data_IF_519578319747
#
_entry.id   IF_519578319747
#
_cell.length_a   1.000
_cell.length_b   1.000
_cell.length_c   1.000
_cell.angle_alpha   90.00
_cell.angle_beta   90.00
_cell.angle_gamma   90.00
#
_symmetry.space_group_name_H-M   'P 1'
#
loop_
_entity.id
_entity.type
_entity.pdbx_description
1 polymer ?
#
# COMPACT_ATOMS: atom_id res chain seq x y z
N UNK A 1 16.28 50.36 47.76
CA UNK A 1 15.51 48.97 48.51
C UNK A 1 13.76 49.21 48.38
N UNK A 2 13.18 50.07 49.36
CA UNK A 2 12.54 49.89 50.27
C UNK A 2 11.11 49.91 49.15
N UNK A 3 11.14 51.03 48.34
CA UNK A 3 10.00 51.37 46.81
C UNK A 3 10.19 49.86 46.00
N UNK A 4 11.61 49.59 45.73
CA UNK A 4 11.36 48.15 45.34
C UNK A 4 10.87 46.68 45.93
N UNK A 5 10.58 47.13 47.27
CA UNK A 5 10.25 45.54 47.78
C UNK A 5 8.96 45.98 47.98
N UNK A 6 8.27 47.32 48.35
CA UNK A 6 6.67 47.34 48.53
C UNK A 6 6.04 46.95 46.84
N UNK A 7 6.93 47.42 45.36
CA UNK A 7 6.79 47.00 44.49
C UNK A 7 6.50 45.47 44.05
N UNK A 8 7.52 44.92 44.72
CA UNK A 8 7.91 43.37 43.93
C UNK A 8 6.85 42.78 45.16
N UNK A 9 6.33 42.91 46.93
CA UNK A 9 5.14 42.33 47.21
C UNK A 9 3.91 42.48 46.52
N UNK A 10 3.62 44.00 45.88
CA UNK A 10 2.48 43.93 44.81
C UNK A 10 2.38 43.09 43.83
N UNK A 11 3.65 42.58 43.13
CA UNK A 11 3.45 41.77 41.97
C UNK A 11 3.10 40.49 42.43
N UNK A 12 4.03 40.10 43.64
CA UNK A 12 3.65 38.90 44.12
C UNK A 12 2.59 38.47 44.48
N UNK A 13 1.64 39.56 44.96
CA UNK A 13 -0.04 39.26 45.51
C UNK A 13 -0.78 39.33 43.88
N UNK A 14 -0.68 40.39 43.02
CA UNK A 14 -0.82 40.07 41.72
C UNK A 14 -0.96 39.34 41.18
N UNK A 15 0.37 38.13 41.23
CA UNK A 15 0.56 36.58 40.43
C UNK A 15 0.45 35.81 41.18
N UNK A 16 -0.13 35.38 42.55
CA UNK A 16 0.13 34.56 42.87
C UNK A 16 0.91 33.87 43.48
N UNK A 17 2.31 34.62 43.72
CA UNK A 17 3.74 33.90 43.91
C UNK A 17 3.88 34.04 45.39
N UNK A 18 4.85 32.85 46.25
CA UNK A 18 5.13 33.06 47.42
C UNK A 18 5.81 34.70 47.73
N UNK A 19 6.33 35.32 48.01
CA UNK A 19 6.80 36.64 48.74
C UNK A 19 7.82 36.55 49.32
N UNK A 20 8.35 35.21 49.67
CA UNK A 20 9.23 35.18 50.99
C UNK A 20 10.57 35.15 49.70
N UNK A 21 10.47 33.69 48.85
CA UNK A 21 11.91 33.88 47.84
C UNK A 21 12.22 34.94 47.10
N UNK A 22 11.10 35.81 46.59
CA UNK A 22 11.55 37.10 45.76
C UNK A 22 11.81 38.40 46.94
N UNK A 23 11.57 38.52 48.37
CA UNK A 23 11.79 39.08 49.00
C UNK A 23 13.53 39.07 49.32
N UNK A 24 13.82 37.70 49.42
CA UNK A 24 15.34 37.49 49.62
C UNK A 24 16.22 37.03 48.00
N UNK A 25 15.42 37.15 47.49
CA UNK A 25 16.28 37.61 45.96
C UNK A 25 16.73 39.19 46.20
N UNK A 26 15.69 40.19 46.65
CA UNK A 26 15.71 41.53 46.57
C UNK A 26 16.97 41.73 47.67
N UNK A 27 16.92 41.21 48.42
CA UNK A 27 17.89 41.63 49.44
C UNK A 27 19.04 40.58 49.27
N UNK A 28 19.47 40.12 48.63
CA UNK A 28 20.81 39.51 47.89
C UNK A 28 22.23 41.11 47.46
N UNK A 29 20.94 41.72 47.28
CA UNK A 29 21.44 43.66 47.09
C UNK A 29 22.58 43.95 45.83
N UNK A 30 22.80 42.67 45.21
CA UNK A 30 23.68 43.33 43.38
C UNK A 30 22.58 42.69 42.81
N UNK A 31 22.58 43.35 41.79
CA UNK A 31 21.55 43.35 40.65
C UNK A 31 21.86 42.18 39.20
N UNK A 32 23.83 42.38 39.26
CA UNK A 32 24.35 41.87 38.38
C UNK A 32 23.60 40.45 38.51
N UNK A 33 24.54 40.06 40.31
CA UNK A 33 23.97 38.25 40.58
C UNK A 33 22.49 37.93 40.45
N UNK A 34 21.64 39.06 40.35
CA UNK A 34 20.12 39.25 40.74
C UNK A 34 19.59 38.45 38.76
N UNK A 35 20.60 39.32 38.03
CA UNK A 35 20.18 38.90 36.53
C UNK A 35 20.47 37.47 36.04
N UNK A 36 21.76 37.10 36.40
CA UNK A 36 22.38 36.24 36.36
C UNK A 36 21.62 35.00 36.87
N UNK A 37 21.16 34.89 38.09
CA UNK A 37 19.94 33.76 38.37
C UNK A 37 19.07 33.75 37.84
N UNK A 38 18.28 34.74 37.76
CA UNK A 38 17.09 34.58 36.90
C UNK A 38 17.32 34.06 35.21
N UNK A 39 19.39 34.29 34.80
CA UNK A 39 19.24 33.77 33.36
C UNK A 39 19.64 32.41 33.68
N UNK A 40 19.79 31.84 34.93
CA UNK A 40 20.16 30.55 34.87
C UNK A 40 18.92 29.63 35.64
N UNK A 41 17.94 30.13 36.03
CA UNK A 41 16.77 29.71 36.40
C UNK A 41 16.08 29.32 34.95
N UNK A 42 15.95 30.70 34.20
CA UNK A 42 15.23 30.49 32.71
C UNK A 42 15.48 29.30 32.01
N UNK A 43 16.69 29.49 32.24
CA UNK A 43 18.03 28.56 31.42
C UNK A 43 17.21 26.90 32.37
N UNK A 44 17.81 26.45 33.00
CA UNK A 44 16.93 25.91 33.66
C UNK A 44 15.23 24.64 33.53
N UNK A 45 14.54 26.13 33.89
CA UNK A 45 12.92 25.75 33.34
C UNK A 45 12.78 25.20 31.78
N UNK A 46 13.36 26.24 31.07
CA UNK A 46 13.56 25.90 29.69
C UNK A 46 14.02 24.67 29.30
N UNK A 47 14.83 24.07 29.96
CA UNK A 47 15.55 23.39 29.82
C UNK A 47 14.72 21.45 30.33
N UNK A 48 14.57 22.15 31.82
CA UNK A 48 13.50 20.91 32.32
C UNK A 48 11.72 20.96 31.29
N UNK A 49 11.39 22.18 30.97
CA UNK A 49 10.06 22.00 30.07
C UNK A 49 10.97 21.23 28.64
N UNK A 50 12.02 21.46 28.03
CA UNK A 50 12.56 21.03 26.83
C UNK A 50 12.54 19.09 27.26
N UNK A 51 13.05 18.84 27.84
CA UNK A 51 13.23 17.39 28.52
C UNK A 51 11.67 16.36 28.45
N UNK A 52 11.04 17.32 29.69
CA UNK A 52 9.95 16.97 29.60
C UNK A 52 8.72 16.74 28.13
N UNK A 53 8.71 17.81 27.42
CA UNK A 53 8.24 17.93 26.18
C UNK A 53 9.03 16.17 25.09
N UNK A 54 10.08 16.37 24.71
CA UNK A 54 11.36 15.38 24.01
C UNK A 54 10.69 13.96 24.37
N UNK A 55 10.26 13.70 25.80
CA UNK A 55 9.86 12.34 26.79
C UNK A 55 8.25 12.07 26.22
N UNK A 56 7.43 13.37 25.93
CA UNK A 56 5.86 12.93 25.76
C UNK A 56 6.13 12.83 24.08
N UNK A 57 6.92 13.49 22.98
CA UNK A 57 7.10 13.29 22.16
C UNK A 57 7.22 11.42 21.10
N UNK A 58 8.11 11.25 22.20
CA UNK A 58 8.52 9.68 22.06
C UNK A 58 7.56 8.92 22.93
N UNK A 59 6.70 9.20 24.03
CA UNK A 59 5.85 8.30 24.42
C UNK A 59 4.42 8.21 23.36
N UNK A 60 4.16 9.35 22.78
CA UNK A 60 3.47 9.41 21.49
C UNK A 60 4.02 8.46 20.20
N UNK A 61 5.11 8.90 20.11
CA UNK A 61 5.67 8.50 18.78
C UNK A 61 5.51 6.27 18.86
N UNK A 62 5.74 5.92 20.09
CA UNK A 62 6.18 4.98 20.64
C UNK A 62 4.58 4.25 21.36
N UNK A 63 3.27 4.99 21.05
CA UNK A 63 1.95 4.63 21.35
C UNK A 63 1.46 4.00 20.08
N UNK A 64 1.17 2.37 20.91
CA UNK A 64 0.19 1.91 19.85
C UNK A 64 -0.99 2.14 19.22
N UNK A 65 -1.49 3.40 19.54
CA UNK A 65 -2.33 3.72 19.23
C UNK A 65 -2.17 5.10 17.73
N UNK A 66 -0.69 5.29 18.27
CA UNK A 66 -0.24 6.16 16.56
C UNK A 66 0.35 5.01 15.84
N UNK A 67 0.88 4.41 16.16
CA UNK A 67 1.60 3.92 15.11
C UNK A 67 0.58 2.55 14.81
N UNK A 68 -0.21 1.93 15.16
CA UNK A 68 -1.50 1.20 14.84
C UNK A 68 -2.82 1.72 14.10
N UNK A 69 -3.29 3.08 14.40
CA UNK A 69 -4.03 2.99 13.98
C UNK A 69 -4.30 4.52 13.20
N UNK A 70 -3.22 5.50 13.44
CA UNK A 70 -2.81 6.74 13.26
C UNK A 70 -1.70 5.93 11.74
N UNK A 71 -0.45 5.96 11.67
CA UNK A 71 0.28 6.06 10.93
C UNK A 71 0.29 4.63 10.06
N UNK A 72 -0.31 3.07 10.19
CA UNK A 72 -0.06 2.16 9.73
C UNK A 72 -1.48 2.11 8.58
N UNK A 73 -2.52 2.57 8.78
CA UNK A 73 -3.08 2.81 7.53
C UNK A 73 -2.80 4.46 6.88
N UNK A 74 -1.96 4.94 7.12
CA UNK A 74 -1.75 6.05 6.30
C UNK A 74 -0.90 5.35 5.38
N UNK A 75 0.22 4.58 5.61
CA UNK A 75 1.23 3.80 4.96
C UNK A 75 0.56 2.89 4.06
N UNK A 76 0.31 2.32 4.38
CA UNK A 76 -0.83 1.33 3.67
C UNK A 76 -1.52 1.98 2.44
N UNK A 77 -2.25 3.19 2.66
CA UNK A 77 -2.89 4.00 1.66
C UNK A 77 -1.69 4.34 0.38
N UNK A 78 -0.47 4.67 1.29
CA UNK A 78 0.49 5.10 0.48
C UNK A 78 1.15 4.11 -0.46
N UNK A 79 1.26 3.06 0.02
CA UNK A 79 1.59 1.53 -0.49
C UNK A 79 0.56 0.72 -1.41
N UNK A 80 -0.68 1.25 -1.34
CA UNK A 80 -1.57 1.13 -2.41
C UNK A 80 -2.00 2.25 -3.16
N UNK A 81 -1.37 3.70 -3.24
CA UNK A 81 -1.44 4.65 -4.51
C UNK A 81 -1.32 4.24 -5.96
N UNK A 82 -2.01 4.71 -6.52
CA UNK A 82 -1.56 4.74 -8.14
C UNK A 82 -0.86 4.99 -8.37
N UNK A 83 -0.21 5.79 -7.91
CA UNK A 83 1.23 6.67 -8.80
C UNK A 83 2.47 5.95 -8.10
N UNK A 84 2.17 4.96 -7.46
CA UNK A 84 3.43 4.31 -7.01
C UNK A 84 4.30 3.73 -7.70
N UNK A 85 5.52 4.32 -8.29
CA UNK A 85 6.26 3.90 -9.26
C UNK A 85 7.24 2.25 -8.74
N UNK A 86 7.92 2.56 -7.29
CA UNK A 86 9.05 1.63 -6.63
C UNK A 86 8.24 1.32 -4.72
N UNK A 87 7.92 0.08 -5.30
CA UNK A 87 8.01 -0.41 -3.34
C UNK A 87 9.13 -0.82 -2.58
N UNK A 88 10.82 -0.57 -3.34
CA UNK A 88 11.66 -1.09 -2.34
C UNK A 88 12.67 0.52 -3.07
N UNK A 89 13.21 0.15 -3.55
CA UNK A 89 13.79 1.79 -4.31
C UNK A 89 13.56 2.79 -3.30
N UNK A 90 14.26 3.76 -2.89
CA UNK A 90 13.63 5.16 -2.13
C UNK A 90 12.24 5.15 -1.75
N UNK A 91 11.77 3.94 -1.13
CA UNK A 91 10.14 4.05 -1.18
C UNK A 91 10.33 4.74 0.49
N UNK A 92 10.84 4.70 0.90
CA UNK A 92 10.91 5.06 3.19
C UNK A 92 11.50 6.44 2.63
N UNK A 93 12.58 7.01 1.63
CA UNK A 93 12.80 8.39 1.99
C UNK A 93 11.85 9.29 1.04
N UNK A 94 10.98 8.65 -0.03
CA UNK A 94 10.11 9.48 -0.57
C UNK A 94 8.63 9.76 0.08
N UNK A 95 8.12 8.38 1.03
CA UNK A 95 7.30 8.57 2.28
C UNK A 95 7.62 9.73 3.02
N UNK A 96 9.01 9.76 3.55
CA UNK A 96 9.62 10.80 4.83
C UNK A 96 9.32 12.02 4.39
N UNK A 97 9.94 12.59 3.12
CA UNK A 97 9.37 13.85 2.26
C UNK A 97 8.09 13.90 2.51
N UNK A 98 6.78 13.43 1.67
CA UNK A 98 5.76 13.48 1.40
C UNK A 98 4.90 13.86 2.97
N UNK A 99 5.58 12.65 3.91
CA UNK A 99 4.78 13.16 5.56
C UNK A 99 5.45 14.47 6.19
N UNK A 100 7.03 14.36 5.76
CA UNK A 100 7.77 15.95 6.05
C UNK A 100 6.48 16.93 5.55
N UNK A 101 6.17 16.96 4.30
CA UNK A 101 5.49 18.27 3.84
C UNK A 101 3.95 18.11 3.75
N UNK A 102 3.52 17.03 4.48
CA UNK A 102 1.89 16.89 4.73
C UNK A 102 1.63 16.10 5.85
N UNK A 103 2.46 16.60 7.09
CA UNK A 103 2.87 16.07 8.78
C UNK A 103 0.96 16.11 9.32
N UNK A 104 0.45 16.74 8.81
CA UNK A 104 -1.34 16.94 8.92
C UNK A 104 -2.10 15.57 8.90
N UNK A 105 -1.62 15.54 7.57
CA UNK A 105 -1.87 14.07 7.19
C UNK A 105 -1.82 13.03 7.91
N UNK A 106 -0.49 12.62 8.61
CA UNK A 106 -0.16 11.88 9.05
C UNK A 106 -0.71 11.96 10.45
N UNK A 107 -1.36 12.77 10.98
CA UNK A 107 -1.63 13.45 12.50
C UNK A 107 -0.07 13.56 13.27
N UNK A 108 1.12 14.02 12.75
CA UNK A 108 2.23 14.43 12.95
C UNK A 108 2.50 15.37 14.08
N UNK A 109 2.80 15.06 15.23
CA UNK A 109 3.12 16.03 16.58
C UNK A 109 4.21 17.11 15.72
N UNK A 110 3.19 18.59 15.95
CA UNK A 110 4.14 19.65 15.62
C UNK A 110 5.62 19.85 16.58
N UNK A 111 6.69 19.82 15.65
CA UNK A 111 8.06 19.64 16.57
C UNK A 111 8.63 18.13 16.29
N UNK A 112 8.15 17.27 16.43
CA UNK A 112 8.24 15.95 16.20
C UNK A 112 9.54 15.59 14.85
N UNK A 113 9.29 16.33 13.63
CA UNK A 113 10.31 16.45 12.70
C UNK A 113 11.29 17.36 12.68
N UNK A 114 11.07 18.17 14.04
CA UNK A 114 12.20 19.34 13.99
C UNK A 114 13.30 18.70 14.16
N UNK A 115 13.32 17.96 15.25
CA UNK A 115 13.86 17.03 16.60
C UNK A 115 14.96 16.08 15.48
N UNK A 116 15.99 15.93 15.53
CA UNK A 116 16.78 14.92 14.45
C UNK A 116 17.06 13.73 15.16
N UNK A 117 16.84 14.24 16.43
CA UNK A 117 16.72 12.24 17.22
C UNK A 117 15.29 11.82 16.53
N UNK A 118 14.05 12.69 17.60
CA UNK A 118 12.43 12.18 17.08
C UNK A 118 12.23 11.75 15.64
N UNK A 119 13.22 12.85 14.60
CA UNK A 119 12.93 11.93 13.06
C UNK A 119 13.57 10.79 12.64
N UNK A 120 15.00 10.49 13.62
CA UNK A 120 15.23 9.28 12.79
C UNK A 120 14.32 8.12 13.19
N UNK A 121 14.42 8.12 14.80
CA UNK A 121 13.49 7.32 15.68
C UNK A 121 12.23 7.21 14.81
N UNK A 122 11.41 8.41 14.44
CA UNK A 122 10.30 8.05 13.59
C UNK A 122 10.27 7.45 11.96
N UNK A 123 11.46 7.45 11.44
CA UNK A 123 12.14 7.02 10.23
C UNK A 123 12.40 5.44 10.51
N UNK A 124 12.44 5.16 11.65
CA UNK A 124 12.80 3.34 11.61
C UNK A 124 11.63 3.02 11.89
N UNK A 125 10.02 3.57 12.72
CA UNK A 125 9.65 3.09 12.97
C UNK A 125 8.71 2.83 11.53
N UNK A 126 8.40 3.79 11.04
CA UNK A 126 8.41 4.35 9.07
C UNK A 126 8.65 2.89 8.56
N UNK A 127 9.76 2.63 8.44
CA UNK A 127 10.55 1.94 7.82
C UNK A 127 10.12 0.10 8.54
N UNK A 128 9.83 0.31 9.80
CA UNK A 128 9.50 -1.19 10.00
C UNK A 128 7.78 -1.20 9.57
N UNK A 129 7.07 -0.27 9.85
CA UNK A 129 6.29 -0.42 9.28
C UNK A 129 5.77 -0.60 8.07
N UNK A 130 6.94 -0.35 7.47
CA UNK A 130 6.45 -0.49 5.30
C UNK A 130 6.80 -2.06 5.19
N UNK A 131 7.89 -2.12 6.05
CA UNK A 131 8.07 -4.41 6.48
C UNK A 131 7.17 -4.83 6.28
N UNK A 132 6.49 -4.78 7.62
CA UNK A 132 5.51 -5.29 8.07
C UNK A 132 3.95 -4.99 6.87
N UNK A 133 3.93 -4.05 6.28
CA UNK A 133 2.93 -3.64 5.56
C UNK A 133 3.17 -4.85 4.44
N UNK A 134 4.23 -4.86 3.89
CA UNK A 134 4.89 -5.30 2.70
C UNK A 134 4.56 -7.31 3.11
N UNK A 135 4.91 -7.75 3.66
CA UNK A 135 5.15 -9.49 4.61
C UNK A 135 3.56 -9.44 4.59
N UNK A 136 2.45 -8.70 4.86
CA UNK A 136 0.94 -8.68 5.28
C UNK A 136 0.41 -8.76 3.90
N UNK A 137 0.40 -8.24 2.87
CA UNK A 137 0.18 -8.08 1.43
C UNK A 137 0.52 -9.30 0.92
N UNK A 138 1.89 -9.52 0.80
CA UNK A 138 2.38 -10.68 0.06
C UNK A 138 1.74 -11.96 0.61
N UNK A 139 1.60 -12.25 2.50
CA UNK A 139 0.49 -13.08 2.49
C UNK A 139 -0.50 -13.30 2.09
N UNK A 140 -1.25 -12.33 1.95
CA UNK A 140 -2.81 -11.88 1.78
C UNK A 140 -3.06 -12.74 0.38
N UNK A 141 -2.29 -12.01 -0.75
CA UNK A 141 -1.98 -12.75 -1.76
C UNK A 141 -1.99 -13.98 -1.99
N UNK A 142 -0.91 -14.39 -1.50
CA UNK A 142 -0.27 -15.89 -1.66
C UNK A 142 -1.60 -16.68 -1.08
N UNK A 143 -1.99 -16.65 0.04
CA UNK A 143 -3.96 -16.87 0.81
C UNK A 143 -4.88 -17.17 -0.51
N UNK A 144 -4.26 -15.93 -1.03
CA UNK A 144 -5.69 -15.66 -1.79
C UNK A 144 -6.09 -16.53 -3.28
N UNK A 145 -4.35 -16.39 -3.98
CA UNK A 145 -4.11 -17.46 -4.67
C UNK A 145 -4.34 -19.11 -4.55
N UNK A 146 -4.02 -19.69 -3.04
CA UNK A 146 -4.69 -20.73 -3.27
C UNK A 146 -5.56 -21.12 -2.79
N UNK A 147 -6.18 -20.07 -2.24
CA UNK A 147 -8.03 -20.56 -1.91
C UNK A 147 -8.70 -19.66 -2.80
N UNK A 148 -8.04 -19.47 -3.83
CA UNK A 148 -9.21 -18.96 -4.84
C UNK A 148 -10.03 -17.21 -4.00
N UNK A 149 -9.41 -16.42 -3.45
CA UNK A 149 -10.28 -15.69 -2.86
C UNK A 149 -10.37 -14.73 -4.21
N UNK A 150 -12.12 -14.31 -3.64
CA UNK A 150 -12.00 -12.99 -4.77
C UNK A 150 -11.02 -11.84 -4.29
N UNK A 151 -10.60 -11.03 -5.40
CA UNK A 151 -9.55 -9.98 -4.46
C UNK A 151 -10.35 -8.77 -4.13
N UNK A 152 -11.45 -8.58 -4.65
CA UNK A 152 -12.74 -8.07 -3.49
C UNK A 152 -12.41 -8.06 -1.99
N UNK A 153 -12.63 -9.38 -1.82
CA UNK A 153 -12.36 -10.70 -0.07
C UNK A 153 -11.18 -10.70 0.02
N UNK A 154 -9.67 -10.30 -0.51
CA UNK A 154 -8.48 -9.87 -0.14
C UNK A 154 -8.53 -8.74 0.16
N UNK A 155 -9.02 -7.41 -0.48
CA UNK A 155 -9.50 -6.06 -0.37
C UNK A 155 -9.76 -5.55 1.19
N UNK A 156 -10.53 -6.26 1.43
CA UNK A 156 -11.46 -6.71 1.95
C UNK A 156 -11.04 -7.10 3.45
N UNK A 157 -9.77 -7.96 3.85
CA UNK A 157 -9.86 -8.49 4.74
C UNK A 157 -8.55 -7.31 5.20
N UNK A 158 -7.91 -7.05 4.00
CA UNK A 158 -6.75 -5.96 3.85
C UNK A 158 -7.22 -4.38 4.65
N UNK A 159 -8.12 -4.09 4.28
CA UNK A 159 -8.97 -2.83 4.79
C UNK A 159 -9.77 -3.17 5.96
N UNK A 160 -10.67 -3.92 6.21
CA UNK A 160 -11.19 -3.94 7.20
C UNK A 160 -10.67 -4.18 8.91
N UNK A 161 -9.67 -3.88 8.91
CA UNK A 161 -8.62 -3.95 9.75
C UNK A 161 -9.03 -2.44 10.87
N UNK A 162 -10.20 -2.19 10.86
CA UNK A 162 -10.19 -0.64 11.78
C UNK A 162 -10.17 0.22 10.66
N UNK A 163 -9.33 0.27 9.73
CA UNK A 163 -8.53 1.44 8.71
C UNK A 163 -9.04 2.85 8.27
N UNK A 164 -10.17 2.57 8.58
CA UNK A 164 -11.02 3.62 8.12
C UNK A 164 -10.86 4.26 6.57
N UNK A 165 -10.13 3.24 5.57
CA UNK A 165 -9.75 3.14 4.67
C UNK A 165 -11.17 3.11 3.48
N UNK A 166 -11.12 4.07 2.68
CA UNK A 166 -12.09 3.22 1.31
C UNK A 166 -11.56 2.66 0.27
N UNK A 167 -12.30 1.62 -0.09
CA UNK A 167 -11.37 1.09 -1.27
C UNK A 167 -12.46 1.17 -2.37
N UNK A 168 -11.61 1.62 -3.47
CA UNK A 168 -12.17 1.61 -4.76
C UNK A 168 -11.73 0.90 -6.47
N UNK A 169 -11.72 1.36 -7.11
CA UNK A 169 -11.21 0.49 -8.35
C UNK A 169 -9.95 0.36 -8.50
N UNK A 170 -9.13 1.68 -7.85
CA UNK A 170 -7.74 2.34 -8.40
C UNK A 170 -6.83 1.01 -7.23
N UNK A 171 -7.47 0.59 -6.00
CA UNK A 171 -7.17 0.11 -4.93
C UNK A 171 -7.41 -1.57 -5.51
N UNK A 172 -7.95 -1.49 -6.05
CA UNK A 172 -8.66 -3.13 -6.69
C UNK A 172 -7.64 -3.53 -8.09
N UNK A 173 -7.40 -2.82 -8.67
CA UNK A 173 -6.38 -2.81 -9.75
C UNK A 173 -5.17 -2.80 -9.37
N UNK A 174 -4.65 -2.41 -8.23
CA UNK A 174 -3.41 -2.29 -7.70
C UNK A 174 -3.03 -3.69 -7.18
N UNK A 175 -4.07 -3.95 -6.47
CA UNK A 175 -3.90 -5.43 -5.48
C UNK A 175 -3.95 -6.52 -7.00
N UNK A 176 -4.87 -6.36 -7.76
CA UNK A 176 -5.05 -7.09 -8.91
C UNK A 176 -3.59 -7.59 -9.53
N UNK A 177 -2.43 -6.33 -9.87
CA UNK A 177 -1.71 -6.37 -10.03
C UNK A 177 -0.38 -7.73 -9.54
N UNK A 178 -0.54 -6.83 -8.15
CA UNK A 178 0.46 -7.21 -7.27
C UNK A 178 0.24 -8.97 -7.45
N UNK A 179 -0.79 -9.21 -7.42
CA UNK A 179 -1.56 -10.94 -7.13
C UNK A 179 -0.94 -11.64 -8.98
N UNK A 180 -0.99 -10.88 -9.87
CA UNK A 180 -0.42 -10.97 -11.11
C UNK A 180 1.09 -11.49 -11.10
N UNK A 181 1.28 -10.73 -10.42
CA UNK A 181 3.28 -10.59 -10.59
C UNK A 181 3.62 -11.47 -9.57
N UNK A 182 2.74 -11.74 -8.37
CA UNK A 182 3.32 -12.83 -7.64
C UNK A 182 3.33 -14.19 -8.48
N UNK A 183 2.26 -14.56 -8.84
CA UNK A 183 1.83 -15.70 -9.78
C UNK A 183 3.52 -15.95 -10.80
N UNK A 184 3.21 -14.92 -11.22
CA UNK A 184 4.83 -14.71 -12.10
C UNK A 184 5.90 -15.29 -11.63
N UNK A 185 5.64 -15.17 -9.88
CA UNK A 185 7.49 -14.75 -9.28
C UNK A 185 7.68 -15.74 -8.98
N UNK A 186 6.16 -16.37 -8.32
CA UNK A 186 6.74 -18.09 -7.50
C UNK A 186 6.99 -19.04 -8.81
N UNK A 187 6.24 -18.84 -9.81
CA UNK A 187 6.34 -19.85 -10.91
C UNK A 187 7.84 -19.72 -11.52
N UNK A 188 7.94 -18.54 -11.40
CA UNK A 188 9.68 -17.96 -12.00
C UNK A 188 10.92 -19.07 -10.71
N UNK A 189 10.71 -18.67 -9.40
CA UNK A 189 11.70 -19.48 -8.82
C UNK A 189 11.26 -20.47 -8.19
N UNK A 190 10.53 -21.49 -8.73
CA UNK A 190 9.71 -22.68 -8.47
C UNK A 190 9.38 -23.14 -6.95
N UNK A 191 9.19 -21.56 -6.51
CA UNK A 191 8.61 -21.98 -5.02
C UNK A 191 7.17 -22.54 -5.07
N UNK A 192 7.05 -23.65 -4.74
CA UNK A 192 5.53 -24.39 -5.18
C UNK A 192 5.19 -24.69 -3.43
N UNK A 193 5.96 -23.95 -2.32
CA UNK A 193 5.96 -24.51 -1.19
C UNK A 193 4.34 -24.59 -0.42
N UNK A 194 3.37 -23.51 -0.85
CA UNK A 194 2.57 -22.82 -0.48
C UNK A 194 1.64 -23.34 -1.83
N UNK A 195 1.70 -22.76 -3.06
CA UNK A 195 0.92 -23.29 -3.66
C UNK A 195 1.57 -24.19 -5.44
N UNK A 196 0.61 -24.47 -5.31
CA UNK A 196 1.49 -25.66 -6.69
C UNK A 196 1.27 -24.96 -7.96
N UNK A 197 1.82 -25.16 -9.02
CA UNK A 197 1.84 -24.71 -10.60
C UNK A 197 0.38 -24.58 -11.13
N UNK A 198 -0.33 -25.20 -10.75
CA UNK A 198 -1.56 -25.34 -11.32
C UNK A 198 -2.52 -24.25 -10.83
N UNK A 199 -2.06 -23.99 -8.91
CA UNK A 199 -2.78 -22.70 -9.11
C UNK A 199 -2.22 -21.42 -9.45
N UNK A 200 -1.40 -22.10 -9.42
CA UNK A 200 -0.72 -20.39 -9.94
C UNK A 200 -0.70 -20.10 -11.30
N UNK A 201 -0.61 -20.83 -12.04
CA UNK A 201 -1.04 -20.97 -13.20
C UNK A 201 -2.74 -20.21 -13.69
N UNK A 202 -2.38 -18.94 -14.80
CA UNK A 202 -3.73 -18.91 -15.58
C UNK A 202 -3.61 -18.74 -17.34
N UNK A 203 -4.39 -19.36 -17.51
CA UNK A 203 -4.03 -18.65 -19.15
C UNK A 203 -3.89 -17.60 -19.66
N UNK A 204 -5.06 -16.88 -18.89
CA UNK A 204 -4.46 -15.20 -18.48
C UNK A 204 -3.41 -14.76 -18.51
N UNK A 205 -2.49 -15.32 -17.65
CA UNK A 205 -0.97 -15.04 -17.56
C UNK A 205 0.17 -14.97 -18.62
N UNK A 206 -0.14 -15.26 -19.78
CA UNK A 206 0.41 -16.08 -20.77
C UNK A 206 0.94 -15.08 -21.92
N UNK A 207 0.17 -13.38 -21.54
CA UNK A 207 0.01 -12.55 -22.20
C UNK A 207 1.42 -11.80 -21.73
N UNK A 208 2.07 -11.89 -19.97
CA UNK A 208 2.82 -11.45 -19.29
C UNK A 208 4.36 -12.33 -18.87
N UNK A 209 3.99 -13.44 -19.49
CA UNK A 209 5.43 -14.30 -19.35
C UNK A 209 6.19 -14.22 -20.67
N UNK A 210 7.22 -14.13 -20.08
CA UNK A 210 8.62 -14.43 -21.36
C UNK A 210 8.68 -15.84 -21.73
N UNK A 211 9.40 -15.74 -23.18
CA UNK A 211 9.40 -16.83 -23.86
C UNK A 211 9.98 -18.77 -22.45
N UNK A 212 11.30 -18.25 -21.82
CA UNK A 212 11.45 -19.14 -20.99
C UNK A 212 10.48 -19.18 -20.07
N UNK A 213 9.80 -18.47 -19.32
CA UNK A 213 9.09 -18.99 -18.83
C UNK A 213 7.78 -19.85 -19.21
N UNK A 214 7.40 -19.59 -20.17
CA UNK A 214 6.73 -20.03 -21.16
C UNK A 214 7.08 -21.49 -21.72
N UNK A 215 7.93 -21.85 -21.39
CA UNK A 215 8.68 -23.42 -22.25
C UNK A 215 8.56 -23.66 -20.70
N UNK A 216 8.91 -23.47 -19.42
CA UNK A 216 9.00 -23.85 -18.25
C UNK A 216 7.92 -23.98 -17.96
N UNK A 217 6.51 -23.66 -18.40
CA UNK A 217 5.06 -23.73 -17.87
C UNK A 217 4.43 -24.96 -18.62
N UNK A 218 4.63 -25.13 -20.13
CA UNK A 218 4.51 -26.28 -20.86
C UNK A 218 5.41 -27.61 -20.76
N UNK A 219 6.68 -27.11 -20.34
CA UNK A 219 7.11 -28.44 -19.76
C UNK A 219 6.41 -28.95 -18.37
N UNK A 220 6.74 -28.07 -17.18
CA UNK A 220 5.66 -28.55 -15.90
C UNK A 220 4.60 -28.60 -15.76
N UNK A 221 3.35 -28.30 -16.72
CA UNK A 221 2.03 -28.54 -16.69
C UNK A 221 1.87 -29.48 -17.69
N UNK A 222 2.35 -29.73 -18.88
CA UNK A 222 2.05 -30.57 -20.10
C UNK A 222 1.16 -29.58 -21.14
N UNK A 223 0.92 -28.45 -20.86
CA UNK A 223 -0.12 -27.51 -22.03
C UNK A 223 0.90 -27.07 -23.12
N UNK A 224 -0.14 -27.11 -23.78
CA UNK A 224 0.61 -26.14 -25.72
C UNK A 224 0.10 -24.48 -25.08
N UNK A 225 1.31 -24.09 -25.04
CA UNK A 225 0.71 -22.30 -24.62
C UNK A 225 0.26 -21.94 -25.80
N UNK A 226 0.71 -21.70 -27.18
CA UNK A 226 0.96 -21.44 -28.83
C UNK A 226 -1.13 -21.49 -28.23
N UNK A 227 -1.74 -22.82 -28.18
CA UNK A 227 -2.81 -23.28 -28.66
C UNK A 227 -3.72 -22.99 -27.66
N UNK A 228 -3.02 -22.29 -26.14
CA UNK A 228 -4.15 -22.17 -25.19
C UNK A 228 -4.04 -20.49 -25.42
N UNK A 229 -3.30 -19.62 -26.39
CA UNK A 229 -2.52 -18.50 -26.58
C UNK A 229 -3.90 -17.71 -27.93
N UNK A 230 -4.29 -18.84 -29.06
CA UNK A 230 -5.17 -18.83 -29.84
C UNK A 230 -6.59 -19.29 -29.76
N UNK A 231 -6.70 -20.37 -28.64
CA UNK A 231 -8.14 -20.60 -28.24
C UNK A 231 -8.83 -19.03 -27.16
N UNK A 232 -8.18 -18.35 -26.30
CA UNK A 232 -8.27 -17.40 -25.98
C UNK A 232 -8.18 -15.86 -26.23
N UNK A 233 -7.37 -15.41 -27.41
CA UNK A 233 -6.91 -14.02 -27.95
C UNK A 233 -6.69 -14.75 -29.77
N UNK A 234 -7.20 -15.60 -30.10
CA UNK A 234 -7.45 -16.09 -31.53
C UNK A 234 -8.38 -15.26 -32.07
N UNK A 235 -8.64 -13.91 -32.99
CA UNK A 235 -9.53 -13.46 -33.37
C UNK A 235 -10.33 -14.82 -33.94
N UNK A 236 -11.75 -15.01 -33.73
CA UNK A 236 -12.61 -15.31 -34.89
C UNK A 236 -12.94 -15.01 -36.16
N UNK A 237 -11.97 -15.43 -36.83
CA UNK A 237 -12.34 -14.96 -38.24
C UNK A 237 -12.83 -16.25 -39.06
N UNK A 238 -13.48 -16.67 -38.26
CA UNK A 238 -14.22 -17.74 -38.88
C UNK A 238 -15.97 -17.53 -38.89
N UNK A 239 -16.01 -16.28 -40.17
CA UNK A 239 -17.58 -15.70 -40.88
C UNK A 239 -16.84 -15.32 -42.14
N UNK A 240 -16.74 -16.56 -43.12
CA UNK A 240 -16.55 -15.88 -44.13
C UNK A 240 -16.84 -17.21 -44.98
N UNK A 241 -18.73 -17.05 -45.21
CA UNK A 241 -19.04 -17.64 -46.79
C UNK A 241 -20.18 -18.98 -46.01
N UNK A 242 -21.34 -17.85 -46.11
CA UNK A 242 -22.12 -18.74 -47.41
C UNK A 242 -23.54 -17.89 -47.55
N UNK A 243 -23.78 -17.28 -49.01
CA UNK A 243 -24.72 -16.29 -49.16
C UNK A 243 -26.45 -16.62 -49.30
N UNK A 244 -26.70 -15.91 -49.33
CA UNK A 244 -28.13 -15.36 -49.95
C UNK A 244 -29.47 -16.52 -49.69
N UNK A 245 -30.49 -16.46 -49.09
CA UNK A 245 -31.43 -15.76 -49.53
C UNK A 245 -32.56 -15.76 -48.84
N UNK A 246 -33.43 -14.31 -48.52
CA UNK A 246 -34.61 -13.88 -48.29
C UNK A 246 -35.50 -13.79 -49.64
N UNK A 247 -36.79 -13.99 -49.34
CA UNK A 247 -37.89 -13.05 -48.32
C UNK A 247 -38.56 -13.87 -48.27
N UNK A 248 -39.65 -13.26 -47.03
CA UNK A 248 -40.74 -12.66 -46.92
C UNK A 248 -41.17 -11.92 -45.71
N UNK A 249 -41.60 -10.85 -45.05
CA UNK A 249 -42.36 -10.47 -43.93
C UNK A 249 -43.67 -10.03 -44.70
N UNK A 250 -44.83 -9.67 -44.19
CA UNK A 250 -45.21 -9.35 -42.89
C UNK A 250 -46.35 -10.00 -42.22
N UNK A 251 -46.16 -10.14 -41.03
CA UNK A 251 -48.12 -9.83 -40.01
C UNK A 251 -48.06 -10.11 -38.90
N UNK A 252 -48.13 -8.81 -37.49
CA UNK A 252 -49.62 -8.73 -37.08
C UNK A 252 -49.20 -9.08 -35.70
N UNK A 253 -48.80 -8.27 -34.58
CA UNK A 253 -49.73 -8.11 -33.23
C UNK A 253 -48.44 -8.57 -32.15
N UNK A 254 -48.99 -7.28 -31.58
CA UNK A 254 -48.29 -7.11 -30.17
C UNK A 254 -48.83 -7.55 -28.77
N UNK A 255 -48.28 -8.30 -27.99
CA UNK A 255 -48.65 -8.37 -26.45
C UNK A 255 -47.88 -8.33 -25.90
N UNK A 256 -47.51 -6.95 -24.65
CA UNK A 256 -46.72 -7.04 -23.76
C UNK A 256 -47.61 -7.58 -22.39
N UNK A 257 -47.04 -8.84 -21.54
CA UNK A 257 -47.39 -8.71 -20.32
C UNK A 257 -46.65 -7.93 -19.01
N UNK A 258 -46.99 -6.75 -18.64
CA UNK A 258 -47.17 -6.40 -17.65
C UNK A 258 -46.19 -7.05 -16.46
N UNK A 259 -45.54 -6.66 -15.04
CA UNK A 259 -45.23 -6.84 -14.09
C UNK A 259 -46.12 -7.67 -13.28
N UNK A 260 -45.62 -8.51 -12.37
CA UNK A 260 -46.43 -8.77 -11.02
C UNK A 260 -45.78 -8.70 -10.10
N UNK A 261 -46.16 -7.74 -9.26
CA UNK A 261 -46.00 -7.20 -7.71
C UNK A 261 -46.60 -8.63 -6.95
N UNK A 262 -45.86 -8.90 -6.63
CA UNK A 262 -45.96 -9.62 -5.03
C UNK A 262 -45.17 -8.95 -3.89
N UNK A 263 -46.48 -8.11 -3.02
CA UNK A 263 -46.12 -7.10 -1.59
C UNK A 263 -46.77 -8.79 -0.87
N UNK A 264 -45.95 -8.84 0.21
CA UNK A 264 -45.91 -9.36 1.53
C UNK A 264 -46.73 -10.73 2.20
N UNK A 265 -45.76 -11.34 3.10
CA UNK A 265 -45.95 -12.44 4.15
C UNK A 265 -45.22 -11.77 4.45
N UNK A 266 -45.08 -11.31 6.03
CA UNK A 266 -43.82 -11.49 7.29
C UNK A 266 -44.00 -12.48 7.97
N UNK A 267 -42.93 -13.85 7.82
CA UNK A 267 -43.15 -14.21 9.30
C UNK A 267 -41.57 -14.20 9.80
N UNK A 268 -41.21 -14.18 10.91
CA UNK A 268 -40.12 -14.43 11.93
C UNK A 268 -40.32 -15.53 12.14
N UNK A 269 -39.32 -16.34 12.14
CA UNK A 269 -38.79 -17.42 13.13
C UNK A 269 -36.62 -17.40 13.12
N UNK A 270 -36.58 -17.22 14.48
CA UNK A 270 -35.27 -17.19 15.01
C UNK A 270 -35.19 -18.18 14.72
N UNK A 271 -33.65 -18.05 14.26
CA UNK A 271 -32.94 -19.53 13.93
C UNK A 271 -31.42 -19.05 14.20
N UNK A 272 -31.12 -18.52 15.90
CA UNK A 272 -29.81 -18.79 16.12
C UNK A 272 -29.02 -19.51 15.61
N UNK A 273 -27.55 -18.78 14.94
CA UNK A 273 -26.44 -19.02 13.98
C UNK A 273 -25.20 -18.75 15.18
N UNK A 274 -24.81 -19.42 15.97
CA UNK A 274 -23.61 -19.35 16.77
C UNK A 274 -22.47 -18.39 16.01
N UNK A 275 -22.09 -17.54 16.39
CA UNK A 275 -20.99 -16.93 16.60
C UNK A 275 -19.80 -18.14 16.78
N UNK A 276 -19.28 -18.54 15.58
CA UNK A 276 -17.31 -19.00 16.07
C UNK A 276 -16.46 -17.96 14.62
N UNK A 277 -16.23 -16.76 15.08
CA UNK A 277 -15.43 -15.71 14.87
C UNK A 277 -14.15 -15.98 15.59
N UNK A 278 -13.40 -17.01 15.74
CA UNK A 278 -12.30 -17.35 16.65
C UNK A 278 -11.08 -17.14 15.43
N UNK A 279 -10.81 -16.51 14.42
CA UNK A 279 -9.79 -15.70 13.98
C UNK A 279 -8.94 -15.16 14.66
N UNK A 280 -8.24 -16.28 16.03
CA UNK A 280 -7.09 -15.81 16.70
C UNK A 280 -5.82 -15.35 15.81
N UNK A 281 -6.08 -13.79 15.41
CA UNK A 281 -4.42 -13.63 14.92
C UNK A 281 -3.10 -13.76 15.38
N UNK A 282 -3.01 -15.07 15.35
CA UNK A 282 -1.67 -15.75 15.55
C UNK A 282 -0.07 -15.16 15.55
N UNK A 283 0.29 -14.67 16.26
CA UNK A 283 1.65 -14.08 16.45
C UNK A 283 2.48 -14.73 15.62
N UNK A 284 3.01 -14.83 14.51
CA UNK A 284 3.92 -15.91 14.00
C UNK A 284 5.26 -15.05 14.13
N UNK A 285 6.23 -15.23 14.25
CA UNK A 285 7.47 -14.61 14.86
C UNK A 285 8.33 -13.93 13.71
N UNK A 286 8.22 -12.78 13.59
CA UNK A 286 8.95 -11.68 13.12
C UNK A 286 10.79 -11.84 12.72
N UNK A 287 10.89 -12.72 13.20
CA UNK A 287 12.58 -13.02 13.83
C UNK A 287 13.00 -13.28 12.33
N UNK A 288 13.17 -13.13 11.15
CA UNK A 288 14.03 -13.20 9.65
C UNK A 288 13.84 -12.47 8.82
N UNK A 289 13.59 -10.93 9.06
CA UNK A 289 13.43 -9.92 8.32
C UNK A 289 14.22 -8.51 8.11
N UNK A 290 14.58 -8.28 9.36
CA UNK A 290 15.34 -7.34 10.15
C UNK A 290 17.11 -7.19 9.13
N UNK A 291 17.30 -7.74 8.56
CA UNK A 291 18.65 -7.34 7.52
C UNK A 291 18.13 -7.53 6.41
N UNK A 292 19.29 -6.41 5.73
CA UNK A 292 19.30 -5.93 3.80
C UNK A 292 18.25 -4.83 3.25
N UNK A 293 17.77 -3.93 4.10
CA UNK A 293 17.65 -2.91 3.50
C UNK A 293 19.15 -2.43 2.57
N UNK A 294 20.19 -2.64 3.26
CA UNK A 294 21.83 -1.66 2.97
C UNK A 294 22.16 -2.46 1.21
N UNK A 295 21.97 -3.66 0.71
CA UNK A 295 21.94 -3.99 -0.25
C UNK A 295 22.01 -3.48 -1.67
N UNK A 296 20.94 -2.14 -1.35
CA UNK A 296 20.22 -1.67 -2.31
C UNK A 296 21.10 -0.77 -3.91
N UNK A 297 22.29 -0.17 -3.30
CA UNK A 297 22.89 0.61 -4.35
C UNK A 297 23.21 0.44 -5.92
N UNK A 298 23.79 -1.07 -5.65
CA UNK A 298 24.16 -1.90 -7.29
C UNK A 298 23.50 -2.41 -7.65
N UNK A 299 22.34 -2.20 -7.72
CA UNK A 299 21.21 -2.96 -8.87
C UNK A 299 20.69 -2.09 -9.85
N UNK A 300 20.78 -0.91 -9.78
CA UNK A 300 20.02 -0.12 -10.72
C UNK A 300 20.75 0.07 -12.04
N UNK A 301 21.83 -0.07 -12.10
CA UNK A 301 22.96 -0.18 -13.17
C UNK A 301 22.76 -1.76 -13.72
N UNK A 302 22.56 -2.28 -13.00
CA UNK A 302 22.44 -3.73 -13.62
C UNK A 302 21.12 -4.07 -14.11
N UNK A 303 19.73 -2.94 -13.71
CA UNK A 303 18.92 -3.34 -14.04
C UNK A 303 18.61 -2.70 -15.47
N UNK A 304 19.23 -1.83 -16.05
CA UNK A 304 18.98 -0.68 -17.53
C UNK A 304 19.36 -1.56 -18.26
N UNK A 305 20.29 -2.92 -18.10
CA UNK A 305 20.71 -3.66 -18.92
C UNK A 305 20.28 -4.99 -19.60
N UNK A 306 18.89 -4.92 -18.57
CA UNK A 306 18.45 -6.34 -18.41
C UNK A 306 17.03 -5.60 -19.49
N UNK A 307 16.85 -4.68 -20.00
CA UNK A 307 15.39 -4.57 -20.46
C UNK A 307 15.42 -4.79 -22.07
N UNK A 308 16.07 -5.77 -22.93
CA UNK A 308 16.06 -5.96 -24.57
C UNK A 308 16.11 -7.65 -24.49
N UNK A 309 16.51 -8.87 -23.70
CA UNK A 309 16.03 -10.12 -24.04
C UNK A 309 14.88 -10.06 -23.66
N UNK A 310 13.91 -10.32 -25.33
CA UNK A 310 12.56 -10.60 -24.55
C UNK A 310 12.34 -12.52 -24.44
N UNK A 311 13.58 -12.99 -24.93
CA UNK A 311 14.28 -14.87 -24.24
C UNK A 311 14.13 -14.60 -22.87
N UNK A 312 14.80 -13.96 -22.18
CA UNK A 312 15.30 -14.31 -20.52
C UNK A 312 14.02 -13.32 -19.58
N UNK A 313 13.63 -14.01 -18.91
CA UNK A 313 12.79 -13.63 -17.78
C UNK A 313 13.57 -12.86 -16.67
N UNK A 314 14.83 -13.37 -16.63
CA UNK A 314 15.55 -13.01 -15.59
C UNK A 314 15.55 -14.15 -14.08
N UNK A 315 14.61 -15.67 -14.39
CA UNK A 315 14.62 -16.26 -13.19
C UNK A 315 16.30 -17.35 -13.35
N UNK A 316 16.44 -17.12 -14.55
CA UNK A 316 18.11 -17.73 -15.15
C UNK A 316 17.40 -19.32 -15.33
N UNK A 317 16.30 -19.27 -16.07
CA UNK A 317 16.03 -20.39 -16.83
C UNK A 317 16.40 -21.16 -18.10
N UNK A 318 17.31 -20.20 -18.79
CA UNK A 318 18.37 -20.35 -19.71
C UNK A 318 19.53 -20.50 -19.65
N UNK A 319 20.31 -21.92 -20.39
CA UNK A 319 21.18 -22.51 -19.55
C UNK A 319 22.63 -20.88 -20.23
N UNK A 320 23.22 -21.04 -19.38
CA UNK A 320 25.08 -19.81 -18.79
C UNK A 320 23.87 -18.87 -18.90
N UNK A 321 22.87 -18.49 -18.51
CA UNK A 321 22.26 -17.26 -17.97
C UNK A 321 22.01 -17.15 -16.00
N UNK A 322 22.50 -15.81 -15.50
CA UNK A 322 22.65 -15.82 -14.38
C UNK A 322 21.10 -15.80 -13.78
N UNK A 323 20.65 -16.32 -12.81
CA UNK A 323 19.35 -15.60 -11.99
C UNK A 323 19.50 -14.64 -11.61
N UNK A 324 18.39 -13.46 -11.88
CA UNK A 324 18.38 -12.52 -10.96
C UNK A 324 17.30 -12.25 -10.19
N UNK A 325 16.28 -13.02 -9.85
CA UNK A 325 15.35 -13.36 -9.23
C UNK A 325 15.52 -15.02 -8.98
N UNK A 326 15.67 -14.92 -7.20
CA UNK A 326 15.81 -16.20 -6.68
C UNK A 326 15.27 -16.46 -5.55
N UNK A 327 14.83 -17.24 -4.50
CA UNK A 327 14.36 -17.31 -3.54
C UNK A 327 14.01 -16.41 -2.82
N UNK A 328 16.23 -15.87 -2.43
CA UNK A 328 16.33 -15.69 -1.67
C UNK A 328 16.63 -14.12 -2.10
N UNK A 329 16.26 -13.33 -3.31
CA UNK A 329 15.69 -11.96 -3.56
C UNK A 329 14.30 -11.81 -3.66
N UNK A 330 14.38 -10.99 -2.76
CA UNK A 330 12.53 -11.10 -2.07
C UNK A 330 11.78 -10.23 -3.33
N UNK A 331 10.20 -11.02 -3.61
CA UNK A 331 9.26 -10.68 -4.53
C UNK A 331 9.41 -9.10 -5.04
N UNK A 332 9.20 -8.17 -3.34
CA UNK A 332 9.48 -6.81 -3.97
C UNK A 332 10.09 -6.48 -4.78
N UNK A 333 11.29 -6.71 -5.16
CA UNK A 333 12.77 -6.43 -5.60
C UNK A 333 11.78 -6.78 -7.40
N UNK A 334 11.33 -7.79 -7.46
CA UNK A 334 10.82 -8.12 -8.78
C UNK A 334 9.74 -7.25 -9.16
N UNK A 335 9.22 -7.01 -8.12
CA UNK A 335 7.42 -5.75 -8.54
C UNK A 335 8.01 -4.51 -9.05
N UNK A 336 9.24 -3.71 -8.59
CA UNK A 336 9.91 -2.55 -8.13
C UNK A 336 10.17 -2.83 -10.21
N UNK A 337 10.78 -3.86 -10.46
CA UNK A 337 11.32 -4.20 -11.95
C UNK A 337 10.38 -4.40 -12.69
N UNK A 338 9.41 -5.18 -12.48
CA UNK A 338 8.41 -5.36 -13.38
C UNK A 338 7.82 -3.53 -13.69
N UNK A 339 7.35 -3.08 -12.48
CA UNK A 339 6.46 -1.69 -12.72
C UNK A 339 7.84 -0.66 -13.64
N UNK A 340 8.65 -0.62 -13.49
CA UNK A 340 9.78 0.08 -14.34
C UNK A 340 9.81 -0.13 -15.48
N UNK A 341 9.80 -1.37 -16.30
CA UNK A 341 9.46 -2.17 -17.15
C UNK A 341 8.36 -1.64 -17.66
N UNK A 342 7.17 -1.80 -17.27
CA UNK A 342 6.04 -1.53 -17.74
C UNK A 342 5.83 -0.01 -17.85
N UNK A 343 6.78 0.34 -17.33
CA UNK A 343 6.73 2.11 -17.48
C UNK A 343 7.53 2.66 -18.71
N UNK A 344 8.53 2.02 -18.51
CA UNK A 344 9.71 2.27 -19.88
C UNK A 344 8.33 1.56 -21.22
N UNK A 345 7.90 0.85 -21.65
CA UNK A 345 6.72 0.17 -22.50
C UNK A 345 5.83 1.73 -22.72
N UNK A 346 5.07 2.00 -21.76
CA UNK A 346 4.47 2.94 -21.67
C UNK A 346 5.02 4.53 -22.02
N UNK A 347 5.80 4.64 -21.81
CA UNK A 347 7.01 5.77 -22.82
C UNK A 347 7.35 5.54 -24.04
N UNK A 348 7.51 4.23 -24.23
CA UNK A 348 7.97 3.96 -25.91
C UNK A 348 6.43 4.31 -26.81
N UNK A 349 5.66 3.94 -26.06
CA UNK A 349 4.05 3.54 -26.47
C UNK A 349 3.14 5.24 -27.16
N UNK A 350 3.93 5.99 -26.21
CA UNK A 350 2.90 7.51 -25.41
C UNK A 350 4.31 8.24 -25.81
N UNK A 351 3.61 9.66 -26.54
CA UNK A 351 4.38 10.71 -26.79
C UNK A 351 4.12 12.01 -25.42
N UNK A 352 3.05 11.55 -24.57
CA UNK A 352 2.61 12.78 -24.08
C UNK A 352 2.64 11.98 -22.18
N UNK A 353 2.63 12.34 -21.00
CA UNK A 353 2.12 11.69 -19.98
C UNK A 353 0.84 10.87 -19.92
N UNK A 354 0.02 12.43 -20.24
CA UNK A 354 -1.47 12.02 -20.01
C UNK A 354 -1.97 10.51 -20.75
N UNK A 355 -0.88 9.98 -21.89
CA UNK A 355 -1.10 8.99 -23.31
C UNK A 355 -0.65 8.10 -21.99
N UNK A 356 0.46 8.16 -21.52
CA UNK A 356 1.36 7.00 -20.73
C UNK A 356 0.59 6.33 -20.05
N UNK A 357 -0.43 7.75 -19.02
CA UNK A 357 -1.09 6.87 -18.09
C UNK A 357 -1.74 6.11 -18.82
N UNK A 358 -2.50 6.94 -19.71
CA UNK A 358 -3.88 5.55 -19.95
C UNK A 358 -3.54 4.55 -20.47
N UNK A 359 -2.46 4.17 -20.74
CA UNK A 359 -1.48 3.01 -21.80
C UNK A 359 -1.66 1.97 -20.64
N UNK A 360 -0.86 2.67 -19.31
CA UNK A 360 -0.71 2.22 -18.08
C UNK A 360 -2.29 1.64 -17.23
N UNK A 361 -2.80 2.59 -17.09
CA UNK A 361 -4.40 2.17 -16.83
C UNK A 361 -5.14 0.52 -17.44
N UNK A 362 -4.95 1.02 -18.73
CA UNK A 362 -5.40 0.33 -19.72
C UNK A 362 -4.77 -1.36 -19.35
N UNK A 363 -3.41 -1.43 -19.27
CA UNK A 363 -3.25 -3.06 -18.59
C UNK A 363 -3.53 -3.30 -17.45
N UNK A 364 -3.50 -2.43 -16.21
CA UNK A 364 -4.26 -2.64 -15.01
C UNK A 364 -5.62 -3.47 -15.42
N UNK A 365 -6.37 -2.52 -16.38
CA UNK A 365 -8.03 -2.67 -16.11
C UNK A 365 -7.99 -4.25 -16.76
N UNK A 366 -7.42 -4.48 -17.94
CA UNK A 366 -7.28 -6.04 -18.27
C UNK A 366 -6.69 -7.28 -17.64
N UNK A 367 -5.83 -7.05 -16.84
CA UNK A 367 -5.38 -7.60 -15.52
C UNK A 367 -6.18 -7.83 -14.91
N UNK A 368 -6.85 -7.00 -14.08
CA UNK A 368 -7.85 -7.16 -13.10
C UNK A 368 -9.48 -7.91 -13.51
N UNK A 369 -9.73 -7.77 -15.41
CA UNK A 369 -10.67 -8.04 -15.60
C UNK A 369 -10.49 -9.97 -16.26
N UNK A 370 -9.16 -10.31 -16.26
CA UNK A 370 -8.61 -11.67 -16.00
C UNK A 370 -8.89 -12.17 -14.93
N UNK A 371 -7.94 -11.23 -13.60
CA UNK A 371 -8.36 -11.88 -12.46
C UNK A 371 -9.62 -12.18 -11.83
N UNK A 372 -11.05 -11.02 -12.07
CA UNK A 372 -11.91 -11.43 -11.78
C UNK A 372 -12.91 -12.78 -12.92
N UNK A 373 -12.02 -12.93 -13.67
CA UNK A 373 -12.94 -14.46 -14.44
C UNK A 373 -12.13 -15.87 -13.62
N UNK A 374 -10.93 -15.44 -13.16
CA UNK A 374 -9.97 -16.80 -12.83
C UNK A 374 -10.63 -17.14 -11.46
N UNK A 375 -11.18 -15.42 -10.58
CA UNK A 375 -11.52 -15.57 -8.93
C UNK A 375 -12.79 -14.73 -9.13
N UNK A 376 -13.92 -15.35 -9.25
CA UNK A 376 -15.18 -14.67 -9.40
C UNK A 376 -15.53 -14.60 -7.65
N UNK A 377 -15.51 -13.35 -7.61
CA UNK A 377 -16.20 -12.42 -6.41
C UNK A 377 -18.01 -13.27 -6.00
N UNK A 378 -17.94 -13.58 -4.94
CA UNK A 378 -19.52 -14.06 -4.61
C UNK A 378 -20.37 -12.98 -5.03
N UNK A 379 -21.53 -13.25 -5.49
CA UNK A 379 -22.50 -12.55 -6.17
C UNK A 379 -23.39 -11.34 -5.05
N UNK A 380 -22.58 -11.03 -3.71
CA UNK A 380 -22.67 -10.09 -2.96
C UNK A 380 -21.56 -8.75 -2.79
N UNK A 381 -21.28 -8.42 -3.86
CA UNK A 381 -20.53 -7.02 -4.15
C UNK A 381 -21.78 -6.14 -4.60
N UNK A 382 -22.37 -6.25 -3.45
CA UNK A 382 -23.91 -5.58 -3.50
C UNK A 382 -23.61 -3.93 -2.62
N UNK A 383 -23.60 -3.08 -3.40
CA UNK A 383 -23.45 -1.63 -3.13
C UNK A 383 -22.10 -1.59 -3.26
N UNK A 384 -21.25 -0.76 -4.45
CA UNK A 384 -19.95 0.47 -3.97
C UNK A 384 -21.07 1.12 -3.74
N UNK A 385 -21.34 1.26 -2.46
CA UNK A 385 -21.37 2.98 -1.20
C UNK A 385 -20.47 3.66 -2.10
N UNK A 386 -20.74 4.90 -2.98
CA UNK A 386 -20.45 5.98 -2.85
C UNK A 386 -20.17 6.63 -1.07
N UNK A 387 -19.30 6.38 -0.91
CA UNK A 387 -18.56 6.70 0.36
C UNK A 387 -17.83 7.91 -0.24
N UNK A 388 -17.09 9.12 0.62
CA UNK A 388 -16.64 9.85 0.41
C UNK A 388 -15.24 9.51 0.84
N UNK A 389 -14.02 9.12 0.17
CA UNK A 389 -13.04 9.27 0.35
C UNK A 389 -12.53 9.72 1.67
N UNK A 390 -12.02 9.26 2.94
CA UNK A 390 -11.19 10.41 4.04
C UNK A 390 -10.46 11.52 3.21
N UNK A 391 -11.11 12.57 3.83
CA UNK A 391 -9.56 13.71 3.12
C UNK A 391 -7.96 13.32 3.55
N UNK A 392 -7.56 12.52 4.58
CA UNK A 392 -6.31 11.86 4.06
C UNK A 392 -6.18 10.91 3.01
N UNK A 393 -7.06 9.78 2.60
CA UNK A 393 -6.81 9.57 2.08
C UNK A 393 -6.64 9.73 0.25
N UNK A 394 -7.82 10.89 0.11
CA UNK A 394 -7.56 11.69 -1.01
C UNK A 394 -6.55 12.51 -0.94
N UNK A 395 -5.95 13.01 0.20
CA UNK A 395 -4.54 13.79 0.04
C UNK A 395 -3.39 12.59 -0.62
N UNK A 396 -3.51 11.88 -0.21
CA UNK A 396 -2.40 10.84 0.02
C UNK A 396 -2.36 10.20 -1.61
N UNK A 397 -3.83 9.88 -2.46
CA UNK A 397 -3.83 9.52 -3.77
C UNK A 397 -3.70 10.83 -4.54
N UNK A 398 -4.00 11.99 -4.53
CA UNK A 398 -3.76 13.26 -5.06
C UNK A 398 -2.32 13.63 -5.00
N UNK A 399 -1.44 13.95 -4.02
CA UNK A 399 -0.49 14.66 -3.52
C UNK A 399 0.60 13.52 -3.49
N UNK A 400 0.77 12.47 -3.08
CA UNK A 400 1.69 11.53 -3.12
C UNK A 400 2.05 11.56 -4.92
N UNK A 401 3.11 11.98 -5.42
CA UNK A 401 3.39 11.68 -6.68
C UNK A 401 4.80 11.10 -6.57
N UNK A 402 5.62 10.31 -7.54
CA UNK A 402 6.36 9.30 -7.28
C UNK A 402 6.91 9.81 -8.32
N UNK A 403 7.66 10.80 -8.38
CA UNK A 403 8.99 11.53 -9.50
C UNK A 403 10.16 9.75 -9.83
N UNK A 404 9.90 9.27 -10.88
CA UNK A 404 10.95 8.56 -11.65
C UNK A 404 12.50 9.01 -11.92
#
# INVERSE_FOLDING_TARGET
>A
MKRLKTYAKKMCEDNDVPTGDVMYFIDSGDIFFMLIDLKITLIKLCKGNRAKRMQELKDALESKDFEKNGLYNHLFACMLSPNITAYVTDTQHHIMDFITTHSNVFKIPPGMLKDVELRAQFGKSVTKLLTGIWSVIKNALTVSVVKHTSIADVMRALACSGSGMEVDSTHWNRITLLQHLLQIFLIGVSDYKNASINDLFSPYLILSLKQDMRCKVECELGVNIAQLEDDLFGTNNALGSNNQASPDTPTGNGHMPSARRIENGANMDDEELEDQSGAQLGGGDANGEEEELNGLRNSVETAAVLLDDPLDSGFGLVEGTPAHYTNTIRFWNFVNHSLLVMCQISKEASSTPTEQEKEWQKLFIEIFQADLTKFPGGKKVSKLISRTNPHWQTAIQTKLIWTT
#
